data_IF_392262747416
#
_entry.id   IF_392262747416
#
_cell.length_a   1.000
_cell.length_b   1.000
_cell.length_c   1.000
_cell.angle_alpha   90.00
_cell.angle_beta   90.00
_cell.angle_gamma   90.00
#
_symmetry.space_group_name_H-M   'P 1'
#
loop_
_entity.id
_entity.type
_entity.pdbx_description
1 polymer ?
#
# COMPACT_ATOMS: atom_id res chain seq x y z
N UNK A 1 4.09 -7.41 -14.59
CA UNK A 1 3.67 -8.01 -13.71
C UNK A 1 4.64 -7.59 -12.55
N UNK A 2 3.86 -6.31 -11.76
CA UNK A 2 4.62 -5.94 -10.39
C UNK A 2 3.79 -6.85 -9.58
N UNK A 3 4.65 -7.27 -8.15
CA UNK A 3 4.29 -7.61 -7.06
C UNK A 3 4.22 -6.49 -5.91
N UNK A 4 3.56 -6.48 -5.17
CA UNK A 4 3.64 -5.79 -4.03
C UNK A 4 3.29 -6.67 -2.61
N UNK A 5 3.42 -6.54 -1.43
CA UNK A 5 3.61 -7.26 -0.22
C UNK A 5 3.54 -6.63 0.89
N UNK A 6 3.04 -6.65 1.81
CA UNK A 6 3.13 -6.16 3.64
C UNK A 6 3.85 -7.30 4.11
N UNK A 7 4.79 -7.18 4.70
CA UNK A 7 5.03 -8.15 6.58
C UNK A 7 4.49 -6.98 7.42
N UNK A 8 3.53 -7.39 8.33
CA UNK A 8 3.35 -7.25 9.01
C UNK A 8 4.75 -7.55 10.29
N UNK A 9 4.62 -6.05 10.80
CA UNK A 9 5.77 -5.99 12.04
C UNK A 9 5.54 -6.91 13.21
N UNK A 10 6.72 -8.12 12.99
CA UNK A 10 6.73 -9.37 14.02
C UNK A 10 7.62 -8.90 15.42
N UNK A 11 6.95 -8.22 16.26
CA UNK A 11 7.39 -8.04 17.50
C UNK A 11 7.14 -9.46 18.18
N UNK A 12 8.02 -9.53 19.75
CA UNK A 12 7.71 -10.94 20.50
C UNK A 12 6.79 -10.61 21.32
N UNK A 13 6.55 -9.53 21.52
CA UNK A 13 5.08 -8.92 22.56
C UNK A 13 4.22 -8.23 21.16
N UNK A 14 2.55 -8.37 21.46
CA UNK A 14 1.59 -7.82 20.47
C UNK A 14 1.31 -6.28 21.15
N UNK A 15 2.40 -5.21 21.06
CA UNK A 15 2.47 -3.91 21.43
C UNK A 15 1.88 -3.16 19.99
N UNK A 16 1.37 -3.99 19.12
CA UNK A 16 0.47 -2.74 18.20
C UNK A 16 -0.62 -2.42 18.25
N UNK A 17 -1.21 -1.51 18.08
CA UNK A 17 -2.23 -0.32 18.66
C UNK A 17 -3.45 -1.02 18.47
N UNK A 18 -3.72 -2.04 17.56
CA UNK A 18 -4.94 -3.35 16.95
C UNK A 18 -5.05 -3.91 18.64
N UNK A 19 -3.70 -4.31 18.87
CA UNK A 19 -4.05 -5.42 20.32
C UNK A 19 -4.50 -4.39 21.46
N UNK A 20 -4.36 -2.96 21.40
CA UNK A 20 -4.84 -1.97 22.76
C UNK A 20 -5.70 -1.15 22.45
N UNK A 21 -7.04 -1.53 21.21
CA UNK A 21 -7.85 -0.60 20.75
C UNK A 21 -8.53 -1.10 19.95
N UNK A 22 -9.71 -1.09 19.82
CA UNK A 22 -10.59 -1.60 18.57
C UNK A 22 -10.33 -0.48 17.17
N UNK A 23 -9.85 -1.63 16.55
CA UNK A 23 -9.72 -0.87 15.27
C UNK A 23 -10.99 -0.23 14.46
N UNK A 24 -11.90 -1.12 15.18
CA UNK A 24 -13.10 -0.82 13.99
C UNK A 24 -13.45 0.56 14.65
N UNK A 25 -13.65 0.93 16.02
CA UNK A 25 -14.28 2.70 16.49
C UNK A 25 -13.10 3.25 16.27
N UNK A 26 -11.85 2.88 15.81
CA UNK A 26 -11.04 4.17 15.61
C UNK A 26 -11.23 5.43 14.42
N UNK A 27 -10.60 6.31 14.99
CA UNK A 27 -10.46 7.26 14.14
C UNK A 27 -9.99 7.10 12.81
N UNK A 28 -10.70 7.82 11.53
CA UNK A 28 -9.79 7.98 10.47
C UNK A 28 -8.54 7.97 10.35
N UNK A 29 -7.95 8.94 11.09
CA UNK A 29 -6.43 9.50 10.86
C UNK A 29 -5.74 8.48 12.14
N UNK A 30 -5.89 7.65 12.84
CA UNK A 30 -5.83 7.07 14.19
C UNK A 30 -5.14 5.40 13.08
N UNK A 31 -6.60 4.99 12.53
CA UNK A 31 -6.45 3.77 11.60
C UNK A 31 -5.34 3.80 10.50
N UNK A 32 -5.42 5.14 9.70
CA UNK A 32 -4.07 5.06 8.70
C UNK A 32 -2.81 5.39 9.28
N UNK A 33 -2.71 5.75 10.18
CA UNK A 33 -0.89 6.37 10.97
C UNK A 33 -0.42 4.99 11.96
N UNK A 34 -1.18 4.59 12.75
CA UNK A 34 -1.26 3.69 13.86
C UNK A 34 -1.35 2.07 13.89
N UNK A 35 -2.32 2.05 13.14
CA UNK A 35 -2.81 0.11 12.99
C UNK A 35 -1.64 -0.90 11.87
N UNK A 36 -1.57 -1.56 12.23
CA UNK A 36 -1.14 -2.80 10.83
C UNK A 36 0.41 -1.97 10.28
N UNK A 37 0.79 -1.94 11.34
CA UNK A 37 2.39 -1.57 11.20
C UNK A 37 2.98 -2.68 10.59
N UNK A 38 3.92 -2.13 9.32
CA UNK A 38 5.40 -3.48 8.99
C UNK A 38 5.55 -2.89 8.10
N UNK A 39 6.48 -3.72 6.88
CA UNK A 39 7.12 -3.52 6.06
C UNK A 39 6.40 -3.46 4.38
N UNK A 40 6.56 -2.72 3.89
CA UNK A 40 6.22 -3.37 2.02
C UNK A 40 7.86 -3.66 1.65
N UNK A 41 7.08 -4.18 0.65
CA UNK A 41 8.07 -5.10 -0.67
C UNK A 41 7.48 -4.99 -1.60
N UNK A 42 7.74 -4.31 -2.85
CA UNK A 42 8.20 -4.08 -4.42
C UNK A 42 8.95 -5.05 -4.90
N UNK A 43 8.44 -5.68 -5.89
CA UNK A 43 9.26 -6.73 -7.03
C UNK A 43 8.62 -6.65 -8.20
N UNK A 44 10.20 -6.32 -9.24
CA UNK A 44 9.51 -6.24 -11.10
C UNK A 44 10.56 -6.61 -11.61
N UNK A 45 10.76 -7.41 -12.67
CA UNK A 45 11.75 -7.73 -13.12
C UNK A 45 13.16 -8.06 -12.66
N UNK A 46 13.04 -8.88 -11.56
CA UNK A 46 13.89 -8.71 -10.88
C UNK A 46 14.33 -8.40 -9.81
N UNK A 47 14.24 -7.24 -9.87
CA UNK A 47 14.72 -6.03 -8.92
C UNK A 47 13.23 -6.43 -7.53
N UNK A 48 14.36 -6.28 -6.76
CA UNK A 48 13.65 -5.75 -5.40
C UNK A 48 13.66 -4.86 -4.31
N UNK A 49 12.17 -4.03 -3.77
CA UNK A 49 12.85 -2.89 -3.09
C UNK A 49 11.83 -3.33 -2.09
N UNK A 50 12.72 -3.46 -0.49
CA UNK A 50 12.25 -3.93 0.64
C UNK A 50 12.18 -2.69 2.07
N UNK A 51 11.42 -2.29 2.19
CA UNK A 51 11.49 -1.59 3.96
C UNK A 51 12.03 -2.18 5.07
N UNK A 52 12.89 -2.27 5.99
CA UNK A 52 13.25 -2.59 6.92
C UNK A 52 13.64 -2.31 8.31
N UNK A 53 12.36 -1.24 8.19
CA UNK A 53 12.10 -0.51 9.61
C UNK A 53 10.39 -0.36 10.18
N UNK A 54 9.65 -1.58 9.86
CA UNK A 54 8.66 -2.30 10.64
C UNK A 54 7.10 -1.36 11.07
N UNK A 55 7.40 -0.06 10.21
CA UNK A 55 6.30 1.04 10.58
C UNK A 55 6.03 1.75 9.43
N UNK A 56 5.59 1.23 8.57
CA UNK A 56 4.90 1.42 7.62
C UNK A 56 3.27 1.24 7.88
N UNK A 57 2.46 2.03 8.01
CA UNK A 57 1.25 1.73 8.20
C UNK A 57 0.24 1.20 7.01
N UNK A 58 -0.24 0.02 7.32
CA UNK A 58 -0.79 -1.16 5.57
C UNK A 58 -1.93 0.18 4.91
N UNK A 59 -2.33 0.64 6.14
CA UNK A 59 -4.16 1.11 5.12
C UNK A 59 -3.65 2.82 4.67
N UNK A 60 -2.26 3.41 4.73
CA UNK A 60 -1.97 4.49 4.36
C UNK A 60 -0.73 3.91 2.78
N UNK A 61 -0.29 3.37 3.44
CA UNK A 61 0.20 2.23 1.72
C UNK A 61 -0.41 2.01 0.92
N UNK A 62 -1.58 1.66 1.26
CA UNK A 62 -2.42 0.40 0.29
C UNK A 62 -3.33 2.23 -0.09
N UNK A 63 -3.82 3.30 0.41
CA UNK A 63 -4.03 4.85 -0.16
C UNK A 63 -3.51 5.20 -0.80
N UNK A 64 -2.22 5.32 -0.84
CA UNK A 64 -0.63 5.52 -1.44
C UNK A 64 -0.54 4.87 -3.09
N UNK A 65 -0.79 3.54 -3.13
CA UNK A 65 -0.49 2.74 -4.24
C UNK A 65 -1.55 3.36 -4.83
N UNK A 66 -3.09 3.12 -4.21
CA UNK A 66 -4.17 3.73 -5.14
C UNK A 66 -3.98 4.99 -5.77
N UNK A 67 -3.68 5.84 -5.06
CA UNK A 67 -3.23 7.24 -5.28
C UNK A 67 -2.43 7.32 -6.46
N UNK A 68 -1.11 6.10 -6.18
CA UNK A 68 -0.10 6.39 -7.41
C UNK A 68 -1.18 5.51 -9.11
N UNK A 69 -1.77 4.88 -8.86
CA UNK A 69 -2.56 3.67 -9.96
C UNK A 69 -3.30 5.10 -10.15
N UNK A 70 -4.44 5.94 -9.54
CA UNK A 70 -5.48 6.71 -10.39
C UNK A 70 -4.72 8.24 -11.24
N UNK A 71 -3.63 8.32 -10.67
CA UNK A 71 -3.05 9.69 -11.02
C UNK A 71 -2.35 9.30 -12.33
N UNK A 72 -1.64 7.47 -12.20
CA UNK A 72 -0.44 7.94 -13.66
C UNK A 72 -1.80 7.42 -14.82
N UNK A 73 -2.53 6.69 -14.27
CA UNK A 73 -3.95 6.29 -15.72
C UNK A 73 -4.53 7.86 -15.93
N UNK A 74 -4.49 8.75 -15.32
CA UNK A 74 -5.06 10.28 -15.87
C UNK A 74 -4.26 10.72 -17.18
N UNK A 75 -3.31 10.15 -17.72
CA UNK A 75 -2.52 10.93 -18.86
C UNK A 75 -1.58 11.95 -18.29
N UNK A 76 -2.15 12.51 -17.20
CA UNK A 76 -1.69 14.63 -17.02
C UNK A 76 -0.28 14.23 -16.36
N UNK A 77 -0.05 13.08 -15.85
CA UNK A 77 1.44 12.96 -14.57
C UNK A 77 1.39 12.20 -14.93
N UNK A 78 3.36 12.21 -15.45
CA UNK A 78 3.04 10.96 -15.96
C UNK A 78 4.35 10.14 -14.28
N UNK A 79 3.99 11.19 -12.78
CA UNK A 79 5.06 10.75 -11.52
C UNK A 79 3.86 11.10 -10.62
N UNK A 80 4.28 9.89 -9.53
CA UNK A 80 3.66 10.17 -8.72
C UNK A 80 4.64 9.62 -7.17
N UNK A 81 4.53 10.63 -6.31
CA UNK A 81 5.93 10.17 -5.24
C UNK A 81 4.30 9.98 -3.88
N UNK A 82 5.08 9.10 -3.01
CA UNK A 82 4.58 8.63 -1.61
C UNK A 82 5.77 8.95 -1.06
N UNK A 83 5.29 9.92 0.05
CA UNK A 83 6.22 10.15 1.30
C UNK A 83 5.70 8.70 2.28
N UNK A 84 6.56 8.69 2.77
CA UNK A 84 6.55 8.03 4.05
C UNK A 84 6.39 8.76 5.73
N UNK A 85 5.75 8.65 6.23
CA UNK A 85 4.98 9.59 7.55
C UNK A 85 6.18 9.62 8.39
N UNK A 86 6.98 8.90 8.87
CA UNK A 86 8.10 8.83 9.57
C UNK A 86 8.88 8.85 9.61
N UNK A 87 9.61 9.06 8.36
CA UNK A 87 10.67 9.48 7.85
C UNK A 87 10.75 10.18 6.23
N UNK A 88 12.01 10.60 6.39
CA UNK A 88 12.39 11.58 5.05
C UNK A 88 12.45 9.96 3.47
N UNK A 89 11.95 9.24 3.82
CA UNK A 89 11.82 7.92 2.72
C UNK A 89 10.65 8.44 2.20
N UNK A 90 10.62 7.95 0.52
CA UNK A 90 9.84 8.17 -0.59
C UNK A 90 9.74 6.99 -1.13
N UNK A 91 8.53 6.51 -2.02
CA UNK A 91 8.51 5.69 -2.93
C UNK A 91 8.33 6.66 -4.33
N UNK A 92 8.60 6.57 -5.42
CA UNK A 92 8.26 7.11 -6.81
C UNK A 92 7.88 6.21 -7.58
N UNK A 93 6.92 6.32 -8.32
CA UNK A 93 6.28 5.26 -9.28
C UNK A 93 6.41 6.44 -10.28
N UNK A 94 6.55 5.70 -11.89
CA UNK A 94 6.99 7.03 -12.81
C UNK A 94 6.75 5.84 -14.16
N UNK A 95 5.79 6.66 -14.90
CA UNK A 95 4.89 5.68 -16.03
C UNK A 95 5.97 6.61 -17.19
N UNK A 96 6.46 5.58 -18.29
CA UNK A 96 7.11 6.02 -19.19
C UNK A 96 6.32 5.36 -20.63
N UNK A 97 5.13 5.92 -21.09
CA UNK A 97 4.67 5.23 -22.06
C UNK A 97 3.75 3.84 -21.38
N UNK A 98 3.95 2.56 -21.90
CA UNK A 98 3.85 1.69 -21.18
C UNK A 98 4.36 0.88 -20.42
N UNK A 99 5.73 2.09 -19.88
CA UNK A 99 6.65 1.38 -18.76
C UNK A 99 6.69 1.83 -17.16
N UNK A 100 6.08 0.99 -16.01
CA UNK A 100 6.34 1.31 -15.16
C UNK A 100 7.12 1.13 -14.78
N UNK A 101 8.14 2.46 -13.94
CA UNK A 101 9.18 2.29 -13.17
C UNK A 101 8.57 3.08 -11.71
N UNK A 102 9.43 1.60 -10.68
CA UNK A 102 9.03 2.26 -8.89
C UNK A 102 11.01 2.14 -8.23
N UNK A 103 10.90 3.42 -8.10
CA UNK A 103 12.24 3.56 -6.67
C UNK A 103 11.54 4.15 -5.36
N UNK A 104 12.63 3.56 -5.07
CA UNK A 104 12.53 4.07 -3.26
C UNK A 104 13.82 4.81 -2.83
N UNK A 105 13.75 5.22 -1.68
CA UNK A 105 14.94 6.30 -0.97
C UNK A 105 15.34 5.11 -0.33
N UNK A 106 15.07 4.12 0.68
CA UNK A 106 15.49 3.12 1.41
C UNK A 106 15.91 1.93 0.78
N UNK A 107 15.57 1.75 -0.68
CA UNK A 107 16.44 0.43 -0.84
C UNK A 107 17.09 0.91 -2.28
N UNK A 108 18.07 0.15 -2.36
CA UNK A 108 18.88 0.73 -4.44
C UNK A 108 18.11 -0.32 -5.16
N UNK A 109 17.79 -0.01 -6.41
CA UNK A 109 17.59 0.35 -7.53
C UNK A 109 16.37 0.48 -8.26
N UNK A 110 15.65 0.01 -8.99
CA UNK A 110 14.34 -0.17 -9.95
C UNK A 110 13.40 -1.00 -10.18
N UNK A 111 12.85 -1.06 -9.99
CA UNK A 111 11.71 -2.28 -10.16
C UNK A 111 11.05 -1.60 -11.84
N UNK A 112 10.89 -2.42 -12.40
CA UNK A 112 10.24 -2.05 -13.67
C UNK A 112 9.35 -3.15 -14.63
N UNK A 113 8.35 -2.71 -14.37
CA UNK A 113 6.69 -3.17 -15.13
C UNK A 113 6.38 -2.79 -16.03
N UNK A 114 5.42 -3.97 -16.80
CA UNK A 114 4.45 -3.10 -17.82
C UNK A 114 3.51 -2.13 -16.87
N UNK A 115 2.98 -0.93 -17.22
CA UNK A 115 2.01 0.14 -16.92
C UNK A 115 0.27 -0.77 -17.43
N UNK A 116 0.28 -1.87 -17.89
CA UNK A 116 -0.98 -2.48 -18.13
C UNK A 116 -1.43 -3.38 -17.17
N UNK A 117 -0.36 -4.00 -16.90
CA UNK A 117 -0.60 -4.93 -15.64
C UNK A 117 -0.68 -3.82 -14.17
N UNK A 118 -0.54 -2.69 -13.83
CA UNK A 118 0.21 -1.95 -12.85
C UNK A 118 -1.54 -1.66 -12.10
N UNK A 119 -2.83 -1.43 -12.83
CA UNK A 119 -4.01 -0.90 -11.89
C UNK A 119 -4.40 -2.67 -11.56
N UNK A 120 -4.48 -3.72 -12.02
CA UNK A 120 -4.96 -5.24 -11.66
C UNK A 120 -4.01 -5.41 -10.43
N UNK A 121 -2.37 -5.26 -10.39
CA UNK A 121 -1.78 -5.30 -9.86
C UNK A 121 -1.68 -4.73 -8.04
N UNK A 122 -2.23 -3.73 -8.47
CA UNK A 122 -2.23 -2.85 -7.28
C UNK A 122 -3.86 -3.66 -6.36
N UNK A 123 -4.89 -3.07 -7.34
CA UNK A 123 -6.17 -3.82 -6.59
C UNK A 123 -5.97 -5.18 -6.07
N UNK A 124 -5.32 -5.93 -6.56
CA UNK A 124 -5.01 -7.32 -6.02
C UNK A 124 -3.97 -7.56 -4.88
N UNK A 125 -3.31 -6.60 -4.39
CA UNK A 125 -2.28 -6.22 -3.59
C UNK A 125 -3.42 -5.35 -2.17
N UNK A 126 -4.39 -4.64 -2.90
CA UNK A 126 -5.13 -4.04 -1.91
C UNK A 126 -6.31 -5.15 -1.37
N UNK A 127 -7.59 -6.00 -2.38
CA UNK A 127 -7.75 -6.65 -1.31
C UNK A 127 -7.06 -7.74 -0.83
N UNK A 128 -5.90 -8.36 -1.47
CA UNK A 128 -5.47 -9.49 -0.01
C UNK A 128 -4.81 -8.85 1.02
N UNK A 129 -4.48 -8.01 1.19
CA UNK A 129 -3.74 -7.25 2.47
C UNK A 129 -5.11 -6.89 3.33
N UNK A 130 -6.18 -6.30 3.01
CA UNK A 130 -7.17 -5.94 3.66
C UNK A 130 -8.08 -7.29 3.71
N UNK A 131 -8.07 -8.11 3.21
CA UNK A 131 -8.60 -8.98 3.64
C UNK A 131 -8.08 -9.65 4.57
N UNK A 132 -7.06 -10.11 4.89
CA UNK A 132 -6.38 -10.41 5.98
C UNK A 132 -6.82 -9.78 7.07
N UNK A 133 -6.31 -8.74 7.17
CA UNK A 133 -7.04 -7.44 8.04
C UNK A 133 -8.18 -7.74 8.35
N UNK A 134 -9.18 -7.47 7.40
CA UNK A 134 -10.81 -8.17 7.83
C UNK A 134 -11.13 -9.64 8.11
N UNK A 135 -10.00 -10.26 8.11
CA UNK A 135 -10.03 -11.58 8.56
C UNK A 135 -9.82 -11.50 10.17
N UNK A 136 -8.78 -10.91 10.81
CA UNK A 136 -8.66 -10.73 12.32
C UNK A 136 -9.89 -10.06 12.74
N UNK A 137 -9.92 -8.63 12.41
CA UNK A 137 -10.52 -7.85 12.56
C UNK A 137 -11.73 -7.40 12.31
N UNK A 138 -13.15 -7.60 12.29
CA UNK A 138 -14.56 -7.90 11.17
C UNK A 138 -14.79 -6.49 11.46
N UNK A 139 -14.59 -6.02 12.63
CA UNK A 139 -15.45 -4.72 12.68
C UNK A 139 -15.00 -3.96 11.72
N UNK A 140 -14.07 -3.46 11.22
CA UNK A 140 -13.63 -2.97 10.16
C UNK A 140 -14.25 -2.74 9.01
N UNK A 141 -15.16 -4.02 8.36
CA UNK A 141 -15.61 -3.97 7.32
C UNK A 141 -16.73 -3.04 7.22
N UNK A 142 -17.08 -2.25 8.30
CA UNK A 142 -18.21 -1.09 7.85
C UNK A 142 -16.82 0.24 8.47
N UNK A 143 -16.01 0.52 8.36
CA UNK A 143 -15.11 1.81 8.92
C UNK A 143 -15.22 2.10 7.41
N UNK A 144 -14.95 2.93 7.29
CA UNK A 144 -15.18 4.73 6.16
C UNK A 144 -13.95 4.42 5.06
N UNK A 145 -13.05 4.26 5.86
CA UNK A 145 -11.76 4.32 5.25
C UNK A 145 -11.30 2.86 4.63
N UNK A 146 -11.75 1.57 5.33
CA UNK A 146 -11.64 0.28 4.70
C UNK A 146 -12.82 0.14 3.31
N UNK A 147 -13.89 0.86 3.61
CA UNK A 147 -14.90 0.55 2.60
C UNK A 147 -14.52 1.53 1.25
N UNK A 148 -13.92 2.88 1.64
CA UNK A 148 -13.59 3.62 0.75
C UNK A 148 -12.05 2.88 -0.53
N UNK A 149 -11.39 2.15 0.39
CA UNK A 149 -10.17 1.30 -0.20
C UNK A 149 -10.51 0.65 -1.28
N UNK A 150 -12.01 -0.67 -0.95
CA UNK A 150 -12.36 -1.65 -1.44
C UNK A 150 -13.42 -0.82 -2.74
N UNK A 151 -13.81 -0.25 -2.62
CA UNK A 151 -14.61 0.47 -3.72
C UNK A 151 -14.47 1.12 -5.24
N UNK A 152 -12.80 1.59 -4.50
CA UNK A 152 -11.84 2.07 -5.80
C UNK A 152 -11.43 0.65 -6.46
N UNK A 153 -11.61 -0.62 -5.78
CA UNK A 153 -10.92 -1.69 -6.33
C UNK A 153 -12.03 -2.20 -7.31
N UNK A 154 -13.14 -2.42 -6.44
CA UNK A 154 -14.36 -3.20 -7.12
C UNK A 154 -14.82 -2.55 -8.37
N UNK A 155 -14.72 -0.52 -9.06
CA UNK A 155 -14.98 0.03 -9.88
C UNK A 155 -14.78 -0.30 -11.34
N UNK A 156 -13.62 -1.25 -11.07
CA UNK A 156 -12.71 -1.69 -12.93
C UNK A 156 -13.57 -3.04 -12.96
N UNK A 157 -14.42 -3.64 -12.31
CA UNK A 157 -15.50 -5.41 -12.88
C UNK A 157 -16.65 -4.66 -13.44
N UNK A 158 -16.74 -3.04 -13.76
CA UNK A 158 -18.16 -3.06 -14.02
C UNK A 158 -17.68 -2.50 -15.54
#
# INVERSE_FOLDING_TARGET
>A
MLTMGFQPEVRPDPVGFEHRSDPGSASAGDLLWYYFLGDVRITAGGTELVSKFGSIPLLHFVSGALAARDTLAGNSVSSYEYQLTETDDQITFRRNDDVLTVECTFAPGVATASFGDFPSDVCSFVQREVQKVLHDFPGLRQHPVVDGVLRRCDLENR
#
